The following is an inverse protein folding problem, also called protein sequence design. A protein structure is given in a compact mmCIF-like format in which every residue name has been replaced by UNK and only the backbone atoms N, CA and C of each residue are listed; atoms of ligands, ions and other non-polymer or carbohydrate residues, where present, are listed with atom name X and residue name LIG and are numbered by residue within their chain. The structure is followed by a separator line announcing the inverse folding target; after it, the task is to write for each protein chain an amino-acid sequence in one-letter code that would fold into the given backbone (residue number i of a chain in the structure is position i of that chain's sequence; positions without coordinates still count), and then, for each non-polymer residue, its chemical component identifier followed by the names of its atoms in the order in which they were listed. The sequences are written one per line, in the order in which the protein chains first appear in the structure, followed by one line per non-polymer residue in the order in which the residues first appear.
data_IF_125014951160
#
_entry.id   IF_125014951160
#
_cell.length_a   1.000
_cell.length_b   1.000
_cell.length_c   1.000
_cell.angle_alpha   90.00
_cell.angle_beta   90.00
_cell.angle_gamma   90.00
#
_symmetry.space_group_name_H-M   'P 1'
#
loop_
_entity.id
_entity.type
_entity.pdbx_description
1 polymer ?
#
# COMPACT_ATOMS: atom_id res chain seq x y z
N UNK A 1 -72.65 31.98 -29.28
CA UNK A 1 -71.28 31.95 -29.51
C UNK A 1 -70.26 31.87 -28.73
N UNK A 2 -69.23 31.34 -29.85
CA UNK A 2 -68.32 30.68 -29.42
C UNK A 2 -67.70 29.70 -28.77
N UNK A 3 -67.37 28.28 -29.37
CA UNK A 3 -66.81 26.82 -28.72
C UNK A 3 -65.27 27.22 -28.59
N UNK A 4 -64.76 26.45 -27.67
CA UNK A 4 -63.40 26.01 -27.66
C UNK A 4 -62.91 24.48 -26.71
N UNK A 5 -63.24 23.09 -26.99
CA UNK A 5 -62.63 22.45 -26.85
C UNK A 5 -61.58 22.46 -27.02
N UNK A 6 -60.64 21.50 -25.25
CA UNK A 6 -59.68 20.60 -25.44
C UNK A 6 -59.89 19.64 -24.35
N UNK A 7 -58.87 18.50 -25.42
CA UNK A 7 -59.25 17.55 -24.79
C UNK A 7 -57.95 16.90 -24.18
N UNK A 8 -58.75 15.83 -23.21
CA UNK A 8 -57.99 15.06 -22.22
C UNK A 8 -56.45 14.76 -22.79
N UNK A 9 -56.12 14.55 -21.51
CA UNK A 9 -54.54 13.71 -22.51
C UNK A 9 -54.36 12.78 -20.68
N UNK A 10 -55.10 11.50 -20.54
CA UNK A 10 -54.20 10.84 -19.65
C UNK A 10 -53.12 10.55 -19.83
N UNK A 11 -52.02 10.36 -18.26
CA UNK A 11 -50.85 10.62 -18.49
C UNK A 11 -50.51 8.84 -17.67
N UNK A 12 -50.07 7.57 -18.33
CA UNK A 12 -50.27 6.48 -17.86
C UNK A 12 -48.47 6.49 -17.03
N UNK A 13 -48.71 6.69 -15.27
CA UNK A 13 -47.87 6.38 -14.75
C UNK A 13 -46.77 4.93 -14.90
N UNK A 14 -45.88 4.66 -16.14
CA UNK A 14 -44.87 3.82 -15.81
C UNK A 14 -44.40 3.84 -14.37
N UNK A 15 -44.23 2.59 -13.75
CA UNK A 15 -43.57 2.30 -12.56
C UNK A 15 -41.88 2.16 -13.01
N UNK A 16 -41.31 3.26 -12.49
CA UNK A 16 -39.58 2.33 -12.09
C UNK A 16 -39.23 1.81 -10.71
N UNK A 17 -39.50 0.81 -11.06
CA UNK A 17 -38.79 -0.41 -10.32
C UNK A 17 -37.32 -0.20 -10.08
N UNK A 18 -36.23 0.98 -8.99
CA UNK A 18 -35.18 0.96 -8.72
C UNK A 18 -34.73 -0.21 -8.13
N UNK A 19 -33.89 -1.51 -8.89
CA UNK A 19 -33.47 -1.98 -7.89
C UNK A 19 -32.17 -1.44 -7.44
N UNK A 20 -32.62 -1.48 -6.38
CA UNK A 20 -31.07 -1.17 -5.64
C UNK A 20 -29.97 -1.71 -5.51
N UNK A 21 -29.29 -1.34 -6.76
CA UNK A 21 -28.04 -2.64 -6.25
C UNK A 21 -27.25 -2.39 -5.38
N UNK A 22 -26.93 -2.69 -4.19
CA UNK A 22 -26.11 -3.17 -3.62
C UNK A 22 -24.96 -3.35 -4.07
N UNK A 23 -23.96 -1.97 -3.73
CA UNK A 23 -22.57 -2.24 -4.36
C UNK A 23 -22.26 -2.59 -3.28
N UNK A 24 -21.79 -4.22 -3.35
CA UNK A 24 -20.74 -4.53 -2.52
C UNK A 24 -19.33 -4.08 -2.85
N UNK A 25 -19.14 -3.28 -1.91
CA UNK A 25 -17.40 -2.32 -1.60
C UNK A 25 -16.99 -3.68 -0.95
N UNK A 26 -16.50 -4.68 -1.73
CA UNK A 26 -15.42 -6.02 -1.67
C UNK A 26 -14.36 -5.50 -0.82
N UNK A 27 -14.34 -5.62 0.35
CA UNK A 27 -13.49 -6.02 1.64
C UNK A 27 -12.86 -6.91 1.35
N UNK A 28 -11.18 -6.66 1.46
CA UNK A 28 -10.51 -7.64 1.71
C UNK A 28 -11.32 -9.23 1.94
N UNK A 29 -10.23 -10.25 1.21
CA UNK A 29 -11.01 -11.79 1.47
C UNK A 29 -10.33 -12.04 2.96
N UNK A 30 -11.11 -12.74 3.52
CA UNK A 30 -11.20 -13.30 5.18
C UNK A 30 -9.53 -13.36 5.86
N UNK A 31 -8.96 -14.24 4.50
CA UNK A 31 -8.03 -15.04 3.79
C UNK A 31 -6.31 -13.18 4.28
N UNK A 32 -6.77 -12.92 3.59
CA UNK A 32 -5.79 -11.45 2.96
C UNK A 32 -6.10 -10.71 3.68
N UNK A 33 -7.43 -10.42 4.45
CA UNK A 33 -7.50 -9.43 6.14
C UNK A 33 -6.28 -10.40 7.34
N UNK A 34 -6.41 -11.27 7.08
CA UNK A 34 -5.61 -12.14 7.98
C UNK A 34 -4.47 -12.26 8.17
N UNK A 35 -3.80 -12.31 6.76
CA UNK A 35 -2.30 -11.58 6.51
C UNK A 35 -1.82 -10.14 6.76
N UNK A 36 -2.86 -9.43 6.61
CA UNK A 36 -2.81 -8.01 6.37
C UNK A 36 -2.54 -7.98 8.42
N UNK A 37 -3.66 -8.53 9.22
CA UNK A 37 -3.33 -8.50 10.44
C UNK A 37 -2.02 -8.94 11.24
N UNK A 38 -2.12 -9.82 11.05
CA UNK A 38 -0.76 -10.97 11.22
C UNK A 38 0.36 -9.92 11.10
N UNK A 39 0.84 -9.50 10.03
CA UNK A 39 1.91 -8.71 9.38
C UNK A 39 2.07 -7.47 10.65
N UNK A 40 0.65 -6.93 10.57
CA UNK A 40 0.87 -5.23 11.49
C UNK A 40 1.21 -6.27 12.54
N UNK A 41 1.07 -7.12 13.34
CA UNK A 41 1.29 -7.43 14.94
C UNK A 41 2.57 -8.30 14.99
N UNK A 42 3.58 -8.61 13.77
CA UNK A 42 4.56 -8.88 14.06
C UNK A 42 5.00 -7.99 14.06
N UNK A 43 5.40 -6.84 12.92
CA UNK A 43 6.04 -6.24 12.37
C UNK A 43 6.13 -4.56 13.45
N UNK A 44 5.50 -4.74 14.23
CA UNK A 44 5.01 -3.28 14.92
C UNK A 44 5.03 -3.55 16.61
N UNK A 45 4.83 -4.92 17.00
CA UNK A 45 4.50 -5.22 18.29
C UNK A 45 5.48 -6.47 19.00
N UNK A 46 5.93 -7.47 18.05
CA UNK A 46 6.70 -8.26 18.22
C UNK A 46 7.80 -7.97 18.75
N UNK A 47 8.74 -8.41 19.38
CA UNK A 47 10.43 -8.39 19.95
C UNK A 47 11.05 -8.60 18.51
N UNK A 48 11.73 -7.79 18.13
CA UNK A 48 12.77 -8.03 17.11
C UNK A 48 13.71 -9.12 17.08
N UNK A 49 13.97 -10.08 17.89
CA UNK A 49 14.50 -11.38 18.07
C UNK A 49 13.55 -12.41 17.40
N UNK A 50 12.25 -12.16 17.44
CA UNK A 50 10.97 -12.76 17.11
C UNK A 50 10.81 -12.61 15.90
N UNK A 51 10.84 -11.60 15.29
CA UNK A 51 10.01 -11.67 13.93
C UNK A 51 10.38 -12.18 12.91
N UNK A 52 11.92 -12.41 12.57
CA UNK A 52 12.16 -13.81 11.41
C UNK A 52 11.79 -14.99 11.38
N UNK A 53 11.45 -15.57 12.42
CA UNK A 53 10.84 -16.31 12.34
C UNK A 53 9.22 -16.46 12.02
N UNK A 54 8.49 -15.41 12.95
CA UNK A 54 7.45 -15.24 12.73
C UNK A 54 6.57 -14.97 11.14
N UNK A 55 7.91 -13.87 10.65
CA UNK A 55 7.01 -13.65 8.90
C UNK A 55 7.91 -14.88 8.34
N UNK A 56 8.79 -15.64 8.59
CA UNK A 56 8.82 -16.73 8.26
C UNK A 56 7.71 -18.41 7.54
N UNK A 57 7.18 -17.84 8.78
CA UNK A 57 5.91 -18.34 8.46
C UNK A 57 5.02 -17.51 8.06
N UNK A 58 4.63 -16.71 8.48
CA UNK A 58 3.37 -15.69 7.25
C UNK A 58 3.72 -15.80 6.03
N UNK A 59 5.14 -15.67 5.38
CA UNK A 59 5.14 -16.10 4.31
C UNK A 59 5.02 -17.03 3.51
N UNK A 60 4.88 -18.35 4.12
CA UNK A 60 4.95 -19.41 3.63
C UNK A 60 3.24 -19.00 3.98
N UNK A 61 2.30 -19.03 5.00
CA UNK A 61 0.70 -18.64 4.71
C UNK A 61 0.67 -17.58 3.64
N UNK A 62 1.13 -16.70 3.64
CA UNK A 62 1.50 -15.95 2.41
C UNK A 62 0.77 -16.01 0.62
N UNK A 63 1.94 -17.55 0.83
CA UNK A 63 2.13 -18.17 -0.46
C UNK A 63 1.06 -19.28 -0.77
N UNK A 64 0.79 -19.84 0.07
CA UNK A 64 -0.47 -20.31 0.27
C UNK A 64 -2.00 -19.91 0.21
N UNK A 65 -2.04 -18.63 0.56
CA UNK A 65 -2.86 -17.87 0.09
C UNK A 65 -3.13 -16.75 -1.43
N UNK A 66 -1.76 -16.59 -1.85
CA UNK A 66 -1.77 -16.33 -3.42
C UNK A 66 -2.14 -17.52 -4.31
N UNK A 67 -1.40 -18.89 -3.99
CA UNK A 67 -1.97 -20.06 -4.69
C UNK A 67 -3.95 -20.51 -4.71
N UNK A 68 -4.35 -20.06 -3.34
CA UNK A 68 -6.00 -20.43 -2.94
C UNK A 68 -6.43 -19.49 -4.42
N UNK A 69 -6.02 -18.25 -3.96
CA UNK A 69 -6.67 -16.57 -4.90
C UNK A 69 -5.69 -16.24 -6.34
N UNK A 70 -5.87 -16.71 -7.18
CA UNK A 70 -4.72 -16.80 -8.01
C UNK A 70 -4.84 -15.77 -8.95
N UNK A 71 -6.03 -15.04 -9.03
CA UNK A 71 -6.58 -13.74 -9.88
C UNK A 71 -6.67 -12.57 -8.98
N UNK A 72 -6.44 -12.79 -7.08
CA UNK A 72 -6.51 -11.86 -6.44
C UNK A 72 -5.16 -10.81 -5.88
N UNK A 73 -5.46 -9.76 -6.67
CA UNK A 73 -4.27 -8.58 -6.92
C UNK A 73 -3.85 -8.33 -5.11
N UNK A 74 -5.18 -8.49 -4.14
CA UNK A 74 -4.46 -7.81 -2.66
C UNK A 74 -3.68 -8.89 -2.05
N UNK A 75 -4.14 -10.60 -2.75
CA UNK A 75 -3.01 -11.63 -2.51
C UNK A 75 -1.70 -11.57 -2.74
N UNK A 76 -1.56 -11.00 -3.93
CA UNK A 76 -0.22 -11.01 -4.33
C UNK A 76 0.62 -9.50 -3.58
N UNK A 77 -0.32 -8.58 -3.56
CA UNK A 77 0.34 -7.01 -2.89
C UNK A 77 0.50 -7.42 -1.30
N UNK A 78 0.17 -8.42 -0.92
CA UNK A 78 -0.10 -9.29 1.06
C UNK A 78 1.84 -10.03 0.90
N UNK A 79 1.64 -10.92 -0.01
CA UNK A 79 2.58 -11.98 -0.43
C UNK A 79 3.94 -10.70 -0.42
N UNK A 80 4.16 -10.16 -1.72
CA UNK A 80 4.73 -9.04 -1.51
C UNK A 80 5.58 -8.53 -0.19
N UNK A 81 4.25 -7.53 0.61
CA UNK A 81 4.79 -7.02 1.52
C UNK A 81 5.24 -7.77 3.03
N UNK A 82 4.89 -8.99 2.89
CA UNK A 82 5.38 -10.01 4.09
C UNK A 82 6.67 -10.34 3.83
N UNK A 83 6.65 -10.94 2.09
CA UNK A 83 8.56 -10.73 1.90
C UNK A 83 9.55 -10.33 1.62
N UNK A 84 9.05 -8.82 1.51
CA UNK A 84 9.70 -7.76 1.76
C UNK A 84 9.56 -7.45 2.93
N UNK A 85 9.22 -7.65 4.36
CA UNK A 85 9.75 -7.31 5.62
C UNK A 85 10.26 -8.41 6.13
N UNK A 86 10.13 -9.71 5.63
CA UNK A 86 11.30 -10.56 5.86
C UNK A 86 12.40 -10.22 5.51
N UNK A 87 12.63 -9.92 4.38
CA UNK A 87 13.82 -9.62 3.89
C UNK A 87 14.78 -8.56 4.79
N UNK A 88 13.82 -7.89 4.73
CA UNK A 88 14.53 -6.42 6.18
C UNK A 88 15.02 -6.68 7.29
N UNK A 89 14.33 -8.13 7.94
CA UNK A 89 14.45 -7.77 9.21
C UNK A 89 15.64 -9.07 8.84
N UNK A 90 15.26 -10.52 8.15
CA UNK A 90 16.58 -11.54 8.00
C UNK A 90 17.85 -10.85 7.84
N UNK A 91 17.94 -9.69 6.58
CA UNK A 91 19.00 -9.55 5.58
C UNK A 91 19.84 -10.53 4.89
N UNK A 92 21.22 -10.45 4.45
CA UNK A 92 21.76 -11.75 3.70
C UNK A 92 21.33 -12.19 2.79
N UNK A 93 21.96 -12.98 2.32
CA UNK A 93 21.55 -13.62 0.89
C UNK A 93 20.10 -14.10 0.93
N UNK A 94 19.51 -15.02 1.98
CA UNK A 94 17.92 -15.14 1.81
C UNK A 94 16.80 -13.95 1.91
N UNK A 95 17.65 -12.46 2.02
CA UNK A 95 16.76 -11.58 1.67
C UNK A 95 16.33 -11.57 -0.13
N UNK A 96 17.54 -11.68 -0.71
CA UNK A 96 17.50 -11.21 -2.34
C UNK A 96 16.59 -12.19 -2.64
N UNK A 97 16.49 -13.38 -2.22
CA UNK A 97 15.31 -13.97 -3.14
C UNK A 97 13.95 -14.01 -2.87
N UNK A 98 13.74 -13.57 -1.28
CA UNK A 98 12.52 -12.57 -1.20
C UNK A 98 11.89 -11.06 -1.51
N UNK A 99 13.46 -10.32 -1.71
CA UNK A 99 12.59 -9.27 -2.69
C UNK A 99 12.43 -9.71 -4.17
N UNK A 100 12.99 -10.59 -4.63
CA UNK A 100 12.77 -10.50 -6.04
C UNK A 100 11.87 -11.68 -6.80
N UNK A 101 11.23 -12.31 -5.39
CA UNK A 101 9.69 -12.77 -5.52
C UNK A 101 8.59 -11.68 -5.56
N UNK A 102 8.78 -11.19 -3.82
CA UNK A 102 8.20 -9.54 -3.53
C UNK A 102 7.84 -8.37 -5.20
N UNK A 103 8.74 -8.26 -5.63
CA UNK A 103 8.75 -7.74 -6.84
C UNK A 103 8.33 -8.59 -7.77
N UNK A 104 8.57 -9.39 -8.31
CA UNK A 104 7.52 -10.27 -9.37
C UNK A 104 6.13 -10.08 -9.17
N UNK A 105 5.25 -10.62 -7.22
CA UNK A 105 4.26 -9.92 -6.96
C UNK A 105 3.32 -8.83 -7.25
N UNK A 106 4.13 -7.92 -6.87
CA UNK A 106 3.63 -6.56 -7.30
C UNK A 106 4.01 -5.86 -8.90
N UNK A 107 4.93 -6.38 -9.66
CA UNK A 107 4.35 -5.84 -10.52
C UNK A 107 3.54 -7.00 -10.95
N UNK A 108 3.01 -8.54 -10.94
CA UNK A 108 1.35 -8.84 -11.31
C UNK A 108 0.40 -8.01 -10.88
N UNK A 109 0.65 -7.72 -9.60
CA UNK A 109 -0.66 -7.21 -8.88
C UNK A 109 -1.06 -5.47 -9.92
N UNK A 110 0.14 -4.74 -10.17
CA UNK A 110 -0.20 -3.35 -10.74
C UNK A 110 -0.36 -3.80 -12.33
N UNK A 111 -0.57 -5.12 -12.69
CA UNK A 111 -0.92 -5.57 -14.04
C UNK A 111 -2.21 -5.60 -14.19
N UNK A 112 -2.60 -6.24 -12.86
CA UNK A 112 -4.17 -7.08 -13.02
C UNK A 112 -5.26 -5.79 -12.19
N UNK A 113 -4.40 -5.09 -11.08
CA UNK A 113 -5.33 -4.41 -10.27
C UNK A 113 -4.48 -2.99 -10.36
N UNK A 114 -4.18 -1.78 -10.58
CA UNK A 114 -2.95 -1.21 -10.92
C UNK A 114 -3.86 -0.12 -9.37
N UNK A 115 -5.14 0.28 -9.11
CA UNK A 115 -5.33 1.03 -8.01
C UNK A 115 -6.00 -0.03 -6.71
N UNK A 116 -5.55 -1.53 -6.91
CA UNK A 116 -5.70 -2.37 -5.52
C UNK A 116 -5.33 -1.79 -4.67
N UNK A 117 -6.06 -1.92 -3.15
CA UNK A 117 -5.05 -1.38 -1.91
C UNK A 117 -4.49 0.27 -2.11
N UNK A 118 -5.20 1.30 -2.38
CA UNK A 118 -5.41 2.36 -2.67
C UNK A 118 -3.55 2.47 -3.13
N UNK A 119 -3.24 2.02 -4.56
CA UNK A 119 -1.82 1.71 -5.29
C UNK A 119 -0.81 1.10 -4.32
N UNK A 120 -1.00 0.45 -3.68
CA UNK A 120 -0.10 -0.20 -2.40
C UNK A 120 1.21 -1.07 -3.01
N UNK A 121 1.00 -1.76 -4.26
CA UNK A 121 1.80 -1.88 -5.44
C UNK A 121 2.91 -1.37 -5.41
N UNK A 122 2.58 -0.34 -6.22
CA UNK A 122 3.09 1.13 -6.71
C UNK A 122 4.23 1.40 -5.20
N UNK A 123 3.56 1.61 -4.12
CA UNK A 123 4.51 1.92 -2.82
C UNK A 123 5.07 1.16 -2.52
N UNK A 124 4.67 0.28 -2.32
CA UNK A 124 6.08 -1.25 -2.17
C UNK A 124 6.71 -1.59 -3.44
N UNK A 125 6.59 -1.64 -4.05
CA UNK A 125 7.88 -1.80 -5.17
C UNK A 125 8.33 -0.68 -5.30
N UNK A 126 7.81 0.59 -5.16
CA UNK A 126 8.87 1.66 -5.36
C UNK A 126 9.85 1.70 -4.06
N UNK A 127 9.32 1.34 -3.02
CA UNK A 127 10.06 1.37 -1.82
C UNK A 127 11.83 0.26 -2.24
N UNK A 128 11.07 -0.92 -2.57
CA UNK A 128 12.22 -2.14 -3.13
C UNK A 128 13.41 -1.12 -4.05
N UNK A 129 13.11 -0.40 -4.73
CA UNK A 129 13.99 -0.12 -5.85
C UNK A 129 14.78 0.90 -5.39
N UNK A 130 14.60 1.44 -4.11
CA UNK A 130 15.87 2.33 -3.92
C UNK A 130 16.25 2.09 -2.70
N UNK A 131 15.81 0.58 -1.93
CA UNK A 131 16.19 -0.28 -0.82
C UNK A 131 17.09 -1.38 -0.84
N UNK A 132 17.01 -1.80 -1.97
CA UNK A 132 17.78 -3.07 -2.61
C UNK A 132 19.22 -2.87 -3.10
N UNK A 133 19.78 -3.16 -3.50
CA UNK A 133 21.43 -3.30 -4.10
C UNK A 133 21.45 -3.32 -5.13
N UNK A 134 21.67 -2.18 -6.34
CA UNK A 134 21.64 -2.08 -7.73
C UNK A 134 22.38 -3.43 -8.24
N UNK A 135 22.22 -3.35 -9.66
CA UNK A 135 23.31 -4.17 -10.34
C UNK A 135 24.73 -4.31 -9.93
N UNK A 136 25.57 -5.39 -9.84
CA UNK A 136 24.97 -7.17 -10.24
C UNK A 136 24.13 -7.97 -8.89
N UNK A 137 24.11 -7.51 -8.49
CA UNK A 137 23.74 -8.03 -6.73
C UNK A 137 22.12 -8.45 -6.50
N UNK A 138 21.47 -7.03 -6.93
CA UNK A 138 20.01 -6.83 -6.91
C UNK A 138 19.58 -6.37 -8.18
N UNK A 139 18.34 -5.21 -7.90
CA UNK A 139 17.86 -4.61 -8.59
C UNK A 139 17.23 -3.42 -8.73
N UNK A 140 18.20 -2.68 -7.79
CA UNK A 140 17.87 -1.18 -6.79
C UNK A 140 18.01 -0.44 -8.41
N UNK A 141 17.10 0.78 -8.31
CA UNK A 141 17.23 1.92 -9.70
C UNK A 141 16.04 2.77 -9.19
N UNK A 142 17.03 4.11 -8.16
CA UNK A 142 16.31 5.21 -7.24
C UNK A 142 15.08 5.88 -9.12
N UNK A 143 15.53 5.74 -10.02
CA UNK A 143 14.84 6.50 -11.17
C UNK A 143 13.81 5.39 -11.14
N UNK A 144 13.22 4.34 -11.28
CA UNK A 144 12.31 3.51 -10.73
C UNK A 144 11.61 3.52 -9.73
N UNK A 145 12.08 3.67 -8.70
CA UNK A 145 11.47 4.02 -7.13
C UNK A 145 10.80 5.18 -7.02
N UNK A 146 11.56 6.20 -7.49
CA UNK A 146 10.76 7.50 -7.76
C UNK A 146 9.70 7.90 -8.93
N UNK A 147 9.80 6.64 -9.87
CA UNK A 147 8.15 6.86 -10.38
C UNK A 147 7.64 6.01 -10.29
N UNK A 148 7.17 4.99 -9.22
CA UNK A 148 6.36 4.09 -9.10
C UNK A 148 5.89 4.93 -7.47
N UNK A 149 7.09 5.47 -6.83
CA UNK A 149 6.70 5.73 -5.46
C UNK A 149 5.60 7.19 -5.74
N UNK A 150 5.86 7.80 -6.85
CA UNK A 150 4.65 8.95 -7.30
C UNK A 150 3.84 8.73 -7.87
N UNK A 151 3.69 7.61 -8.28
CA UNK A 151 2.63 6.33 -8.77
C UNK A 151 1.47 6.04 -7.56
N UNK A 152 2.23 5.47 -6.98
CA UNK A 152 1.50 5.72 -5.68
C UNK A 152 1.51 6.59 -5.12
N UNK A 153 1.62 7.57 -4.61
CA UNK A 153 1.22 8.71 -4.12
C UNK A 153 0.15 9.95 -4.73
N UNK A 154 -0.01 9.59 -6.45
CA UNK A 154 -0.89 9.68 -7.32
C UNK A 154 -2.31 8.66 -7.35
N UNK A 155 -2.42 8.25 -6.51
CA UNK A 155 -3.57 6.84 -6.40
C UNK A 155 -4.01 7.29 -5.18
N UNK A 156 -3.26 7.30 -3.83
CA UNK A 156 -3.16 7.81 -2.58
C UNK A 156 -2.53 9.28 -2.02
N UNK A 157 -3.13 10.24 -2.44
CA UNK A 157 -2.16 11.35 -2.11
C UNK A 157 -2.08 11.79 -0.66
N UNK A 158 -2.97 11.61 -0.09
CA UNK A 158 -3.48 11.92 1.81
C UNK A 158 -2.90 10.55 2.13
N UNK A 159 -2.55 9.59 1.72
CA UNK A 159 -2.26 8.20 2.35
C UNK A 159 -0.85 8.69 3.25
N UNK A 160 -1.09 7.97 4.42
CA UNK A 160 0.11 7.59 5.65
C UNK A 160 1.03 6.71 4.73
N UNK A 161 1.10 5.81 4.05
CA UNK A 161 2.52 4.70 3.60
C UNK A 161 2.69 5.56 2.22
N UNK A 162 1.91 6.31 1.58
CA UNK A 162 2.26 6.33 0.19
C UNK A 162 3.20 7.77 0.30
N UNK A 163 2.67 8.50 1.53
CA UNK A 163 3.76 9.61 1.65
C UNK A 163 4.76 9.82 2.44
N UNK A 164 4.82 8.43 3.69
CA UNK A 164 5.34 7.40 4.43
C UNK A 164 6.62 7.11 3.05
N UNK A 165 6.82 6.45 2.44
CA UNK A 165 7.72 6.23 1.52
C UNK A 165 8.16 7.00 0.54
N UNK A 166 7.27 7.96 0.03
CA UNK A 166 7.72 9.70 -0.46
C UNK A 166 8.60 10.12 0.22
N UNK A 167 8.44 10.48 1.31
CA UNK A 167 9.45 11.07 2.17
C UNK A 167 10.81 10.03 2.68
N UNK A 168 10.71 9.03 2.82
CA UNK A 168 11.77 8.04 2.73
C UNK A 168 12.84 7.78 1.84
N UNK A 169 12.37 7.72 0.42
CA UNK A 169 13.29 7.94 -0.50
C UNK A 169 13.69 9.55 -1.13
N UNK A 170 13.15 10.14 -0.39
CA UNK A 170 13.43 11.83 -0.76
C UNK A 170 14.77 11.84 0.50
N UNK A 171 14.46 11.07 1.48
CA UNK A 171 15.48 11.51 2.97
C UNK A 171 16.78 10.95 2.14
N UNK A 172 16.57 9.61 1.51
CA UNK A 172 17.75 8.63 1.13
C UNK A 172 18.42 9.50 0.34
N UNK A 173 17.76 9.90 -0.88
CA UNK A 173 18.34 10.97 -1.82
C UNK A 173 18.84 12.37 -1.05
N UNK A 174 19.08 12.34 -0.10
CA UNK A 174 18.90 13.69 0.75
C UNK A 174 18.43 14.83 0.75
N UNK A 175 17.16 15.09 -0.30
CA UNK A 175 16.10 15.71 -0.63
C UNK A 175 15.60 16.32 1.12
N UNK A 176 16.26 17.01 2.02
CA UNK A 176 15.54 17.34 3.14
C UNK A 176 13.93 17.53 3.24
N UNK A 177 14.39 18.99 2.20
CA UNK A 177 13.32 19.59 2.47
C UNK A 177 11.90 19.36 1.73
N UNK A 178 12.12 18.32 0.43
CA UNK A 178 10.98 17.58 -0.07
C UNK A 178 10.38 16.21 0.94
N UNK A 179 11.56 15.84 1.40
CA UNK A 179 11.07 14.50 2.72
C UNK A 179 10.36 15.09 3.92
N UNK A 180 10.73 16.45 4.60
CA UNK A 180 9.89 16.60 5.44
C UNK A 180 8.29 17.14 5.12
N UNK A 181 8.36 17.83 3.74
CA UNK A 181 6.96 18.40 3.62
C UNK A 181 5.88 16.39 3.25
N UNK A 182 6.97 15.91 2.95
CA UNK A 182 6.03 14.39 2.33
C UNK A 182 5.49 13.94 3.87
N UNK A 183 6.69 13.46 4.57
CA UNK A 183 5.98 13.11 5.73
C UNK A 183 5.32 13.79 6.75
N UNK A 184 5.10 15.44 6.70
CA UNK A 184 4.34 16.23 7.64
C UNK A 184 2.84 15.85 6.66
N UNK A 185 2.68 15.95 5.24
CA UNK A 185 1.48 15.11 4.63
C UNK A 185 1.35 13.54 5.56
N UNK A 186 2.27 12.79 5.86
CA UNK A 186 2.16 11.26 6.41
C UNK A 186 1.63 11.61 7.69
N UNK A 187 1.48 12.43 8.09
CA UNK A 187 1.41 12.69 10.05
C UNK A 187 0.26 13.35 9.96
N UNK A 188 -0.40 13.96 8.75
CA UNK A 188 -1.71 14.37 8.87
C UNK A 188 -2.91 13.66 8.47
N UNK A 189 -2.41 12.18 7.39
CA UNK A 189 -3.17 11.61 6.92
C UNK A 189 -4.04 10.84 8.11
N UNK A 190 -5.46 10.67 7.68
CA UNK A 190 -6.54 9.82 8.72
C UNK A 190 -6.22 8.62 9.28
N UNK A 191 -6.78 8.54 10.19
CA UNK A 191 -6.89 6.88 10.70
C UNK A 191 -7.78 6.42 9.69
N UNK A 192 -6.84 4.83 9.49
CA UNK A 192 -7.96 4.04 8.81
C UNK A 192 -8.43 2.59 9.46
N UNK A 193 -9.57 2.82 9.63
CA UNK A 193 -9.95 2.01 10.69
C UNK A 193 -9.64 0.45 10.32
N UNK A 194 -9.95 -0.54 11.26
CA UNK A 194 -9.44 -1.97 11.21
C UNK A 194 -7.30 -1.77 10.80
N UNK A 195 -6.77 -1.00 10.50
CA UNK A 195 -5.46 -0.67 10.49
C UNK A 195 -4.73 -0.02 11.33
N UNK A 196 -5.22 0.07 13.16
CA UNK A 196 -4.20 0.86 14.12
C UNK A 196 -3.43 0.60 14.35
N UNK A 197 -3.23 -1.28 14.69
CA UNK A 197 -1.45 -1.45 14.54
C UNK A 197 -0.54 -0.82 14.03
N UNK A 198 -1.33 -0.77 12.50
CA UNK A 198 -0.22 -0.73 11.55
C UNK A 198 0.63 0.93 10.87
N UNK A 199 -1.03 1.67 11.43
CA UNK A 199 -0.61 2.91 11.88
C UNK A 199 -0.11 3.65 12.90
N UNK A 200 0.06 2.97 14.17
CA UNK A 200 0.31 3.42 15.56
C UNK A 200 1.93 3.22 15.08
N UNK A 201 2.40 1.67 14.51
CA UNK A 201 3.76 1.50 14.21
C UNK A 201 4.68 2.28 13.22
N UNK A 202 3.77 2.93 11.74
CA UNK A 202 4.41 3.50 10.69
C UNK A 202 4.34 5.00 11.19
N UNK A 203 3.49 5.57 12.60
CA UNK A 203 3.50 7.15 12.68
C UNK A 203 4.54 6.64 13.92
N UNK A 204 5.25 5.61 14.80
CA UNK A 204 6.02 5.55 15.22
C UNK A 204 7.68 6.20 14.16
N UNK A 205 7.86 5.12 13.47
CA UNK A 205 8.50 5.30 12.45
C UNK A 205 8.91 7.28 11.78
N UNK A 206 7.86 6.93 11.46
CA UNK A 206 7.28 8.27 10.76
C UNK A 206 7.90 9.39 11.10
N UNK A 207 7.46 9.47 12.87
CA UNK A 207 8.22 10.92 13.89
C UNK A 207 9.58 10.37 14.40
N UNK A 208 10.26 9.36 14.07
CA UNK A 208 11.70 9.34 14.21
C UNK A 208 12.75 9.36 12.96
N UNK A 209 12.06 9.45 11.72
CA UNK A 209 12.42 9.63 10.36
C UNK A 209 12.63 11.45 10.51
N UNK A 210 11.09 12.21 10.92
CA UNK A 210 10.78 13.71 10.40
C UNK A 210 11.77 14.64 11.45
N UNK A 211 11.89 13.82 12.83
CA UNK A 211 12.92 14.58 13.64
C UNK A 211 14.61 14.39 13.21
N UNK A 212 14.59 13.28 12.72
CA UNK A 212 16.08 13.26 11.72
C UNK A 212 16.54 14.07 10.56
N UNK A 213 15.56 14.09 9.72
CA UNK A 213 15.19 15.00 8.71
C UNK A 213 15.43 16.75 8.93
N UNK A 214 14.62 17.27 10.64
CA UNK A 214 14.84 18.64 10.58
C UNK A 214 15.74 18.56 11.18
N UNK A 215 16.90 17.52 11.83
CA UNK A 215 17.92 18.03 12.06
C UNK A 215 18.85 18.18 11.30
N UNK A 216 19.25 17.82 10.04
CA UNK A 216 19.82 17.83 8.87
C UNK A 216 18.87 18.97 8.37
N UNK A 217 18.21 19.40 8.46
CA UNK A 217 17.74 20.93 7.63
C UNK A 217 18.29 22.25 8.59
N UNK A 218 18.39 21.74 9.90
CA UNK A 218 18.93 23.09 10.84
C UNK A 218 20.67 22.69 10.80
N UNK A 219 20.79 22.58 10.58
CA UNK A 219 22.71 21.83 10.23
C UNK A 219 23.18 23.61 8.81
N UNK A 220 21.87 23.63 7.92
CA UNK A 220 22.42 24.49 6.59
C UNK A 220 21.54 25.58 7.20
#
# INVERSE_FOLDING_TARGET
MNRSCRKSRIVTALGLCMIAGAGWAAGLSPQVAQLQDRWAAITYQLPKPQRVAALEALAQQADQVRHALPEDADALIWDGIVRSSLAGEKGGLGALAQVKLARTDFEQAIKRAPRALDGAAYTSLGALYYQVPGWPIGFGDDAKARTLLYQGLAIDPDGLDSNYFVGDFLRDQKDWAGAEKAFEKAAAAAPRPGRQVADAGRRKELAAKLADVRAQLAKH
#
